data_IF_198054401221
#
_entry.id   IF_198054401221
#
_cell.length_a   1.000
_cell.length_b   1.000
_cell.length_c   1.000
_cell.angle_alpha   90.00
_cell.angle_beta   90.00
_cell.angle_gamma   90.00
#
_symmetry.space_group_name_H-M   'P 1'
#
loop_
_entity.id
_entity.type
_entity.pdbx_description
1 polymer ?
#
# COMPACT_ATOMS: atom_id res chain seq x y z
N UNK A 1 14.66 -17.03 30.23
CA UNK A 1 15.28 -16.61 29.18
C UNK A 1 14.87 -15.76 27.75
N UNK A 2 15.20 -14.56 27.76
CA UNK A 2 14.63 -13.81 26.03
C UNK A 2 15.87 -13.12 26.26
N UNK A 3 16.61 -13.07 25.32
CA UNK A 3 17.73 -12.29 24.55
C UNK A 3 18.23 -12.99 23.52
N UNK A 4 18.15 -11.84 22.86
CA UNK A 4 19.34 -11.88 21.37
C UNK A 4 20.39 -12.51 21.57
N UNK A 5 20.88 -13.41 20.61
CA UNK A 5 22.38 -14.09 20.43
C UNK A 5 22.37 -14.12 19.10
N UNK A 6 22.11 -13.63 18.16
CA UNK A 6 22.45 -13.24 16.85
C UNK A 6 23.78 -13.00 16.32
N UNK A 7 24.36 -12.56 17.58
CA UNK A 7 25.96 -11.73 17.50
C UNK A 7 26.99 -12.91 18.26
N UNK A 8 26.33 -14.27 18.26
CA UNK A 8 27.42 -15.51 18.55
C UNK A 8 28.06 -16.14 17.68
N UNK A 9 29.51 -16.20 17.52
CA UNK A 9 30.01 -16.92 16.34
C UNK A 9 29.51 -18.44 16.41
N UNK A 10 29.09 -18.54 15.46
CA UNK A 10 28.86 -20.49 15.27
C UNK A 10 29.94 -21.16 14.28
N UNK A 11 30.85 -20.39 14.32
CA UNK A 11 31.67 -21.15 13.03
C UNK A 11 32.40 -22.60 13.15
N UNK A 12 32.23 -22.73 14.76
CA UNK A 12 32.74 -24.07 15.46
C UNK A 12 31.64 -25.16 15.44
N UNK A 13 30.60 -24.73 15.78
CA UNK A 13 28.93 -25.08 16.19
C UNK A 13 28.64 -26.44 15.44
N UNK A 14 28.38 -27.45 15.79
CA UNK A 14 28.14 -28.96 15.04
C UNK A 14 27.21 -29.56 15.36
N UNK A 15 26.11 -28.95 16.70
CA UNK A 15 25.02 -29.24 17.15
C UNK A 15 23.82 -28.36 17.79
N UNK A 16 23.29 -27.80 17.27
CA UNK A 16 22.15 -27.37 18.11
C UNK A 16 20.65 -27.56 18.54
N UNK A 17 20.82 -29.12 18.32
CA UNK A 17 19.77 -29.50 19.26
C UNK A 17 19.58 -29.51 20.40
N UNK A 18 18.04 -29.23 20.98
CA UNK A 18 17.77 -28.60 22.11
C UNK A 18 17.98 -27.59 23.08
N UNK A 19 19.04 -26.92 21.70
CA UNK A 19 19.55 -25.44 22.49
C UNK A 19 18.43 -24.85 23.02
N UNK A 20 17.20 -24.74 22.34
CA UNK A 20 16.25 -24.07 22.83
C UNK A 20 14.81 -24.35 23.41
N UNK A 21 15.42 -25.80 23.89
CA UNK A 21 13.49 -26.79 24.68
C UNK A 21 14.10 -25.86 25.63
N UNK A 22 12.48 -25.75 25.85
CA UNK A 22 11.81 -24.63 27.28
C UNK A 22 12.24 -23.42 26.98
N UNK A 23 12.56 -22.77 25.90
CA UNK A 23 12.62 -21.27 25.83
C UNK A 23 11.58 -20.73 25.51
N UNK A 24 10.48 -20.59 26.34
CA UNK A 24 9.23 -20.50 26.26
C UNK A 24 9.26 -18.63 26.61
N UNK A 25 10.35 -18.02 26.87
CA UNK A 25 10.14 -16.50 27.09
C UNK A 25 10.53 -15.90 26.39
N UNK A 26 11.14 -17.19 24.93
CA UNK A 26 12.20 -16.20 24.09
C UNK A 26 10.62 -15.19 22.95
N UNK A 27 10.98 -14.25 22.75
CA UNK A 27 10.33 -13.04 22.37
C UNK A 27 10.42 -13.23 20.44
N UNK A 28 9.43 -13.46 19.92
CA UNK A 28 9.47 -13.70 18.55
C UNK A 28 10.28 -12.66 17.82
N UNK A 29 10.79 -11.66 18.58
CA UNK A 29 11.36 -10.50 17.67
C UNK A 29 12.69 -11.15 18.26
N UNK A 30 13.41 -11.64 19.21
CA UNK A 30 15.11 -12.68 19.74
C UNK A 30 14.54 -13.73 19.13
N UNK A 31 13.81 -14.77 18.48
CA UNK A 31 13.43 -15.74 17.59
C UNK A 31 13.95 -15.30 16.17
N UNK A 32 13.77 -14.22 15.29
CA UNK A 32 13.78 -14.12 14.08
C UNK A 32 15.19 -13.81 14.02
N UNK A 33 15.47 -13.00 15.04
CA UNK A 33 17.22 -12.47 15.23
C UNK A 33 18.16 -13.22 14.79
N UNK A 34 18.25 -14.05 16.03
CA UNK A 34 18.61 -15.85 16.35
C UNK A 34 18.49 -16.30 14.75
N UNK A 35 17.05 -16.73 14.16
CA UNK A 35 16.95 -17.49 12.95
C UNK A 35 17.81 -16.56 11.52
N UNK A 36 17.51 -15.56 11.87
CA UNK A 36 18.27 -15.00 10.40
C UNK A 36 19.53 -15.26 10.74
N UNK A 37 20.63 -15.53 11.57
CA UNK A 37 21.63 -15.43 11.90
C UNK A 37 22.54 -16.81 11.75
N UNK A 38 21.46 -18.00 12.40
CA UNK A 38 21.85 -19.11 12.32
C UNK A 38 21.43 -19.76 11.80
N UNK A 39 20.71 -19.54 10.86
CA UNK A 39 20.19 -20.37 9.86
C UNK A 39 21.22 -21.07 9.07
N UNK A 40 22.35 -19.98 8.22
CA UNK A 40 23.15 -20.06 7.46
C UNK A 40 24.37 -21.02 8.39
N UNK A 41 24.11 -22.10 9.42
CA UNK A 41 24.75 -22.84 9.78
C UNK A 41 24.27 -24.23 10.00
N UNK A 42 24.55 -25.15 9.31
CA UNK A 42 24.17 -26.36 8.77
C UNK A 42 23.21 -27.50 9.96
N UNK A 43 23.74 -27.17 11.53
CA UNK A 43 23.65 -27.58 12.46
C UNK A 43 21.72 -27.22 13.06
N UNK A 44 21.68 -25.60 12.33
CA UNK A 44 20.54 -25.31 12.93
C UNK A 44 19.37 -25.73 12.62
N UNK A 45 18.48 -26.22 13.52
CA UNK A 45 17.41 -27.39 13.21
C UNK A 45 16.00 -26.66 13.94
N UNK A 46 15.85 -25.60 13.75
CA UNK A 46 14.75 -24.72 14.35
C UNK A 46 13.95 -23.92 13.07
N UNK A 47 12.78 -23.76 12.82
CA UNK A 47 11.79 -23.25 12.06
C UNK A 47 11.35 -22.21 12.80
N UNK A 48 12.18 -21.03 12.95
CA UNK A 48 11.50 -19.77 13.47
C UNK A 48 10.65 -18.88 12.13
N UNK A 49 10.65 -19.06 10.81
CA UNK A 49 10.59 -18.74 9.92
C UNK A 49 9.25 -17.43 10.44
N UNK A 50 7.97 -18.37 11.29
CA UNK A 50 7.13 -17.39 11.09
C UNK A 50 7.31 -16.49 12.39
N UNK A 51 8.66 -16.05 12.94
CA UNK A 51 8.92 -15.13 13.78
C UNK A 51 9.50 -13.58 12.83
N UNK A 52 9.89 -14.17 11.47
CA UNK A 52 9.88 -12.99 10.94
C UNK A 52 9.52 -12.34 10.16
N UNK A 53 8.05 -13.12 10.35
CA UNK A 53 6.67 -12.18 8.90
C UNK A 53 6.43 -10.83 9.81
N UNK A 54 6.18 -10.12 8.48
CA UNK A 54 5.36 -8.62 9.15
C UNK A 54 4.11 -9.03 8.74
N UNK A 55 3.77 -8.08 10.41
CA UNK A 55 1.95 -8.13 9.69
C UNK A 55 1.08 -6.57 9.12
N UNK A 56 0.52 -6.37 8.33
CA UNK A 56 -0.13 -5.34 8.42
C UNK A 56 -1.40 -5.92 8.92
N UNK A 57 -2.23 -4.42 10.33
CA UNK A 57 -3.33 -4.77 11.04
C UNK A 57 -4.39 -4.55 10.07
N UNK A 58 -5.53 -3.98 10.31
CA UNK A 58 -6.52 -3.94 9.31
C UNK A 58 -7.04 -2.29 9.12
N UNK A 59 -6.79 -1.77 7.93
CA UNK A 59 -6.83 -0.11 7.72
C UNK A 59 -8.32 -0.26 7.49
N UNK A 60 -8.57 1.01 7.75
CA UNK A 60 -9.92 1.93 7.49
C UNK A 60 -10.65 1.88 6.07
N UNK A 61 -12.16 1.32 6.17
CA UNK A 61 -12.23 1.89 4.92
C UNK A 61 -12.64 3.16 4.79
N UNK A 62 -12.41 3.78 3.55
CA UNK A 62 -12.58 5.41 3.57
C UNK A 62 -13.05 5.90 2.14
N UNK A 63 -13.93 6.78 2.63
CA UNK A 63 -14.39 7.79 1.50
C UNK A 63 -13.89 9.13 1.19
N UNK A 64 -13.70 9.54 0.27
CA UNK A 64 -13.44 10.93 -0.55
C UNK A 64 -14.12 10.88 -1.58
N UNK A 65 -13.99 12.80 -1.61
CA UNK A 65 -14.61 13.38 -2.74
C UNK A 65 -14.06 12.76 -4.40
N UNK A 66 -13.98 12.93 -5.50
CA UNK A 66 -13.74 12.60 -6.75
C UNK A 66 -12.75 13.81 -6.94
N UNK A 67 -11.87 14.08 -8.01
CA UNK A 67 -10.65 14.22 -7.82
C UNK A 67 -9.83 15.00 -6.78
N UNK A 68 -10.12 13.97 -5.77
CA UNK A 68 -8.87 14.24 -4.43
C UNK A 68 -8.14 13.11 -4.52
N UNK A 69 -7.10 13.36 -3.75
CA UNK A 69 -6.20 12.51 -3.41
C UNK A 69 -6.69 11.85 -2.03
N UNK A 70 -5.84 10.67 -1.43
CA UNK A 70 -5.75 9.63 -0.43
C UNK A 70 -4.57 9.52 -0.12
N UNK A 71 -3.96 10.31 1.28
CA UNK A 71 -2.55 9.72 1.67
C UNK A 71 -2.88 9.07 3.00
N UNK A 72 -1.83 7.50 3.02
CA UNK A 72 -2.17 7.11 4.54
C UNK A 72 -0.10 6.47 4.95
N UNK A 73 -0.11 6.75 6.17
CA UNK A 73 1.38 6.33 6.70
C UNK A 73 1.05 5.04 6.90
N UNK A 74 2.05 4.33 6.25
CA UNK A 74 1.82 2.71 6.58
C UNK A 74 2.21 1.92 7.79
N UNK A 75 3.10 2.75 8.43
CA UNK A 75 3.85 2.74 9.58
C UNK A 75 2.66 2.13 10.54
N UNK A 76 1.40 3.04 10.98
CA UNK A 76 0.42 3.02 11.62
C UNK A 76 -0.30 1.87 11.66
N UNK A 77 -0.43 1.12 10.53
CA UNK A 77 -0.62 -0.29 10.06
C UNK A 77 0.32 -1.34 9.86
N UNK A 78 1.64 -1.07 10.33
CA UNK A 78 2.41 -1.83 10.32
C UNK A 78 3.46 -2.80 11.68
N UNK A 79 3.19 -4.02 11.78
CA UNK A 79 3.80 -4.55 13.18
C UNK A 79 5.17 -5.44 12.50
N UNK A 80 6.08 -4.73 13.08
CA UNK A 80 7.46 -5.23 12.80
C UNK A 80 7.79 -6.38 13.89
N UNK A 81 8.71 -7.37 13.35
CA UNK A 81 9.12 -8.55 14.55
C UNK A 81 10.57 -8.03 14.93
N UNK A 82 11.24 -7.28 14.51
CA UNK A 82 12.63 -6.83 14.42
C UNK A 82 12.74 -5.74 14.77
N UNK A 83 13.58 -4.31 15.97
CA UNK A 83 13.83 -3.46 15.23
C UNK A 83 14.60 -3.46 14.01
N UNK A 84 15.04 -4.01 13.54
CA UNK A 84 15.89 -4.39 12.43
C UNK A 84 15.79 -3.29 11.34
N UNK A 85 17.00 -2.51 11.38
CA UNK A 85 17.46 -1.27 10.41
C UNK A 85 17.33 -1.87 8.99
N UNK A 86 16.63 -2.63 8.59
CA UNK A 86 16.56 -3.00 7.39
C UNK A 86 15.70 -3.88 6.74
N UNK A 87 14.80 -3.76 6.03
CA UNK A 87 14.67 -4.44 4.95
C UNK A 87 13.01 -5.03 4.85
N UNK A 88 12.09 -4.10 5.01
CA UNK A 88 10.54 -3.67 4.95
C UNK A 88 10.66 -3.23 4.01
N UNK A 89 9.97 -3.76 3.21
CA UNK A 89 9.46 -2.53 1.56
C UNK A 89 7.84 -3.03 1.57
N UNK A 90 7.29 -2.13 1.03
CA UNK A 90 5.84 -2.13 0.30
C UNK A 90 5.58 -1.75 -0.57
N UNK A 91 4.53 -2.51 -1.35
CA UNK A 91 3.87 -2.33 -2.16
C UNK A 91 2.12 -2.44 -2.18
N UNK A 92 2.08 -1.72 -3.48
CA UNK A 92 0.17 -1.64 -3.62
C UNK A 92 -0.08 -2.27 -4.49
N UNK A 93 -1.71 -2.29 -5.15
CA UNK A 93 -2.46 -2.26 -6.13
C UNK A 93 -4.05 -2.48 -5.94
N UNK A 94 -4.85 -2.62 -6.57
CA UNK A 94 -6.12 -2.48 -7.13
C UNK A 94 -6.68 -2.63 -7.65
N UNK A 95 -8.20 -3.09 -7.79
CA UNK A 95 -8.70 -4.20 -8.42
C UNK A 95 -9.29 -3.66 -9.77
N UNK A 96 -9.13 -2.12 -9.84
CA UNK A 96 -9.55 -1.21 -11.30
C UNK A 96 -8.44 -0.41 -11.65
N UNK A 97 -8.56 -0.13 -13.04
CA UNK A 97 -7.75 0.75 -13.67
C UNK A 97 -8.17 2.05 -13.58
N UNK A 98 -9.43 2.81 -12.69
CA UNK A 98 -9.95 4.05 -12.24
C UNK A 98 -8.91 4.77 -10.95
N UNK A 99 -8.42 3.69 -10.33
CA UNK A 99 -7.43 4.26 -9.10
C UNK A 99 -6.16 3.73 -9.30
N UNK A 100 -5.48 4.92 -9.02
CA UNK A 100 -3.78 4.35 -9.24
C UNK A 100 -3.25 4.53 -7.45
N UNK A 101 -2.40 3.76 -7.60
CA UNK A 101 -1.56 3.55 -6.26
C UNK A 101 -0.34 3.72 -6.40
N UNK A 102 0.25 3.76 -5.62
CA UNK A 102 1.79 3.93 -5.39
C UNK A 102 2.21 4.14 -4.08
N UNK A 103 3.46 3.95 -3.62
CA UNK A 103 3.97 4.08 -2.73
C UNK A 103 5.34 4.35 -2.49
N UNK A 104 5.75 5.63 -1.83
CA UNK A 104 7.11 5.84 -1.52
C UNK A 104 7.30 5.74 0.32
N UNK A 105 8.76 5.52 -0.09
CA UNK A 105 8.76 4.68 1.47
C UNK A 105 7.73 3.70 1.87
N UNK A 106 7.15 4.32 2.94
CA UNK A 106 6.28 4.03 3.62
C UNK A 106 4.61 4.74 3.50
N UNK A 107 4.65 5.44 2.56
CA UNK A 107 3.69 6.43 2.54
C UNK A 107 2.68 5.95 1.37
N UNK A 108 1.50 5.59 1.30
CA UNK A 108 0.56 5.26 0.44
C UNK A 108 -0.17 6.73 -0.48
N UNK A 109 -0.13 6.84 -1.32
CA UNK A 109 -0.76 7.81 -2.55
C UNK A 109 -1.38 7.02 -3.05
N UNK A 110 -2.78 7.40 -3.00
CA UNK A 110 -4.07 6.55 -3.90
C UNK A 110 -4.34 8.24 -4.97
N UNK A 111 -4.65 8.14 -6.16
CA UNK A 111 -5.07 8.93 -7.20
C UNK A 111 -6.36 8.23 -7.97
N UNK A 112 -7.52 8.91 -7.35
CA UNK A 112 -8.95 8.61 -8.49
C UNK A 112 -8.85 9.30 -9.77
N UNK A 113 -9.09 8.38 -11.14
CA UNK A 113 -8.80 9.16 -12.14
C UNK A 113 -9.89 10.01 -11.86
N UNK A 114 -9.58 11.46 -12.84
CA UNK A 114 -10.62 12.59 -12.70
C UNK A 114 -11.63 12.33 -13.06
N UNK A 115 -12.29 12.67 -12.33
CA UNK A 115 -14.07 12.81 -12.80
C UNK A 115 -14.52 11.20 -12.07
N UNK A 116 -13.89 10.54 -11.94
CA UNK A 116 -14.26 8.76 -11.55
C UNK A 116 -14.90 8.69 -10.12
N UNK A 117 -15.97 8.28 -10.07
CA UNK A 117 -16.71 7.87 -8.61
C UNK A 117 -17.03 6.47 -8.79
N UNK A 118 -17.04 6.07 -7.83
CA UNK A 118 -17.23 4.43 -7.50
C UNK A 118 -16.41 3.79 -6.43
N UNK A 119 -16.18 2.27 -6.47
CA UNK A 119 -15.58 2.12 -5.83
C UNK A 119 -14.63 1.41 -5.47
N UNK A 120 -13.39 1.18 -5.03
CA UNK A 120 -12.43 0.69 -5.15
C UNK A 120 -11.49 -0.49 -4.01
N UNK A 121 -11.36 -1.39 -4.64
CA UNK A 121 -10.25 -2.18 -3.29
C UNK A 121 -8.60 -1.75 -3.32
N UNK A 122 -8.62 -1.83 -2.02
CA UNK A 122 -7.04 -1.36 -2.45
C UNK A 122 -6.20 -2.23 -1.60
N UNK A 123 -5.10 -2.71 -2.27
CA UNK A 123 -4.43 -3.89 -1.20
C UNK A 123 -3.06 -3.35 -1.21
N UNK A 124 -2.75 -3.40 -0.11
CA UNK A 124 -0.96 -3.26 0.26
C UNK A 124 -0.41 -4.40 0.80
N UNK A 125 1.16 -4.72 0.60
CA UNK A 125 1.81 -5.89 1.09
C UNK A 125 3.22 -5.31 1.94
N UNK A 126 3.17 -5.81 2.92
CA UNK A 126 4.44 -5.74 3.48
C UNK A 126 5.30 -6.71 3.03
N UNK A 127 6.54 -6.40 3.04
CA UNK A 127 7.71 -7.82 2.54
C UNK A 127 8.55 -7.37 3.74
N UNK A 128 9.08 -8.14 4.29
CA UNK A 128 10.46 -8.83 4.59
C UNK A 128 11.54 -8.80 4.01
N UNK A 129 12.50 -8.06 2.89
CA UNK A 129 13.60 -8.17 2.10
C UNK A 129 14.31 -8.89 2.65
N UNK A 130 14.48 -9.47 3.76
CA UNK A 130 15.83 -10.53 4.10
C UNK A 130 14.89 -12.12 4.07
N UNK A 131 14.05 -12.34 4.56
CA UNK A 131 13.50 -13.57 4.67
C UNK A 131 12.44 -14.06 3.25
N UNK A 132 11.78 -12.62 2.65
CA UNK A 132 10.85 -13.26 1.73
C UNK A 132 9.64 -13.44 2.05
N UNK A 133 9.43 -12.81 3.29
CA UNK A 133 7.94 -13.38 3.93
C UNK A 133 6.94 -11.69 3.63
N UNK A 134 6.09 -11.68 3.91
CA UNK A 134 4.81 -11.06 3.07
C UNK A 134 3.58 -10.91 3.89
N UNK A 135 3.29 -9.96 4.08
CA UNK A 135 1.30 -10.16 4.48
C UNK A 135 1.00 -8.91 3.57
N UNK A 136 -0.14 -9.24 3.62
CA UNK A 136 -1.21 -8.48 3.37
C UNK A 136 -2.38 -7.90 3.63
N UNK A 137 -2.88 -6.67 3.42
CA UNK A 137 -4.20 -5.62 3.70
C UNK A 137 -4.69 -5.28 2.73
N UNK A 138 -6.26 -5.16 3.35
CA UNK A 138 -7.12 -5.06 2.21
C UNK A 138 -7.79 -3.39 2.90
N UNK A 139 -8.16 -2.56 2.08
CA UNK A 139 -9.40 -1.63 2.49
C UNK A 139 -10.19 -0.75 1.33
N UNK A 140 -11.36 -0.51 1.54
CA UNK A 140 -11.83 -0.19 0.73
C UNK A 140 -12.59 1.30 0.20
N UNK A 141 -11.83 2.21 -0.47
CA UNK A 141 -12.13 3.09 -0.72
C UNK A 141 -13.23 3.65 -1.98
N UNK A 142 -14.11 4.40 -1.41
CA UNK A 142 -15.67 4.86 -1.88
C UNK A 142 -14.87 6.42 -2.13
N UNK A 143 -15.64 6.33 -3.47
CA UNK A 143 -15.21 7.95 -4.07
C UNK A 143 -16.06 8.66 -4.68
N UNK A 144 -16.77 9.29 -3.85
CA UNK A 144 -18.33 9.91 -3.78
C UNK A 144 -18.34 11.13 -5.27
N UNK A 145 -19.07 11.39 -6.07
CA UNK A 145 -19.47 11.94 -7.27
C UNK A 145 -19.41 13.53 -6.66
N UNK A 146 -18.96 14.34 -7.01
CA UNK A 146 -19.14 16.28 -6.97
C UNK A 146 -19.87 16.68 -8.18
N UNK A 147 -20.32 17.64 -7.99
CA UNK A 147 -20.96 17.90 -8.77
C UNK A 147 -20.08 19.24 -9.73
N UNK A 148 -19.80 18.89 -10.91
CA UNK A 148 -18.86 20.26 -11.77
C UNK A 148 -19.47 21.04 -12.39
N UNK A 149 -19.14 21.86 -13.23
CA UNK A 149 -19.08 22.90 -13.60
C UNK A 149 -19.44 22.92 -15.02
N UNK A 150 -20.78 23.50 -15.77
CA UNK A 150 -20.76 22.67 -16.86
C UNK A 150 -19.62 23.82 -17.73
N UNK A 151 -19.20 23.49 -19.16
CA UNK A 151 -18.39 23.90 -19.66
C UNK A 151 -18.56 24.06 -21.02
N UNK A 152 -18.42 25.26 -21.67
CA UNK A 152 -18.58 25.29 -23.32
C UNK A 152 -17.40 24.46 -24.53
N UNK A 153 -18.01 23.75 -24.54
CA UNK A 153 -17.74 23.00 -25.79
C UNK A 153 -17.77 23.74 -27.01
N UNK A 154 -18.39 24.23 -27.52
CA UNK A 154 -18.40 24.92 -28.87
C UNK A 154 -17.18 25.88 -28.90
N UNK A 155 -16.08 26.37 -29.59
CA UNK A 155 -15.40 27.45 -30.20
C UNK A 155 -15.83 28.77 -29.06
N UNK A 156 -15.18 29.45 -28.12
CA UNK A 156 -15.77 31.17 -27.95
C UNK A 156 -15.49 31.84 -29.14
N UNK A 157 -15.09 31.71 -29.88
CA UNK A 157 -14.80 33.07 -31.20
C UNK A 157 -15.53 32.40 -32.51
N UNK A 158 -15.76 33.64 -33.40
CA UNK A 158 -16.59 33.17 -34.69
C UNK A 158 -16.08 34.24 -35.48
N UNK A 159 -15.32 34.14 -36.70
CA UNK A 159 -15.44 35.44 -37.93
C UNK A 159 -16.66 35.45 -38.57
N UNK A 160 -17.51 36.20 -38.65
CA UNK A 160 -18.61 36.78 -39.39
C UNK A 160 -18.39 37.69 -40.52
N UNK A 161 -18.45 37.43 -41.89
CA UNK A 161 -18.57 38.36 -42.78
C UNK A 161 -19.68 39.64 -42.69
N UNK A 162 -19.09 40.68 -42.82
CA UNK A 162 -19.98 41.76 -42.90
C UNK A 162 -21.26 42.04 -43.50
N UNK A 163 -22.31 42.55 -42.77
CA UNK A 163 -23.72 41.77 -44.09
C UNK A 163 -24.44 40.84 -43.62
N UNK A 164 -23.49 39.49 -43.71
CA UNK A 164 -24.24 38.62 -42.58
C UNK A 164 -24.66 38.27 -41.53
N UNK A 165 -26.06 37.41 -41.96
CA UNK A 165 -26.56 36.61 -40.40
C UNK A 165 -25.87 35.44 -39.94
N UNK A 166 -25.22 36.20 -38.77
CA UNK A 166 -24.71 34.66 -37.89
C UNK A 166 -25.45 33.83 -37.28
N UNK A 167 -25.99 32.67 -37.17
CA UNK A 167 -26.55 32.01 -36.89
C UNK A 167 -25.02 30.87 -35.81
N UNK A 168 -25.21 30.43 -34.57
CA UNK A 168 -24.48 29.50 -34.20
C UNK A 168 -25.18 29.13 -33.07
N UNK A 169 -25.35 28.12 -33.17
CA UNK A 169 -25.36 26.80 -31.33
C UNK A 169 -24.34 26.99 -30.89
N UNK A 170 -24.69 26.69 -29.42
CA UNK A 170 -23.80 27.39 -28.12
C UNK A 170 -23.64 25.61 -27.59
N UNK A 171 -22.92 25.25 -27.60
CA UNK A 171 -22.73 23.47 -27.12
C UNK A 171 -22.02 23.62 -25.73
N UNK A 172 -23.04 23.25 -24.58
CA UNK A 172 -22.53 23.39 -23.24
C UNK A 172 -22.23 22.10 -22.74
N UNK A 173 -21.49 21.23 -22.48
CA UNK A 173 -21.39 20.52 -22.07
C UNK A 173 -20.77 19.89 -20.65
N UNK A 174 -20.95 18.70 -19.27
CA UNK A 174 -21.49 19.01 -18.08
C UNK A 174 -20.87 17.54 -18.16
N UNK A 175 -20.02 17.18 -17.04
CA UNK A 175 -19.40 15.87 -16.72
C UNK A 175 -20.75 14.89 -16.35
N UNK A 176 -21.12 15.66 -15.25
CA UNK A 176 -22.27 14.78 -14.06
C UNK A 176 -23.21 14.57 -15.41
N UNK A 177 -23.90 15.19 -15.99
CA UNK A 177 -25.20 15.30 -16.92
C UNK A 177 -24.81 15.05 -18.17
N UNK A 178 -25.56 13.91 -18.91
CA UNK A 178 -26.02 13.67 -20.11
C UNK A 178 -26.70 14.76 -20.51
N UNK A 179 -27.57 15.36 -19.90
CA UNK A 179 -28.51 16.64 -20.41
C UNK A 179 -28.50 18.06 -19.70
N UNK A 180 -28.44 18.80 -20.30
CA UNK A 180 -28.64 19.82 -19.83
C UNK A 180 -29.87 20.70 -19.98
N UNK A 181 -30.72 21.06 -19.06
CA UNK A 181 -32.20 21.34 -19.33
C UNK A 181 -31.61 23.17 -19.58
#
# INVERSE_FOLDING_TARGET
FNSDLSSWDLSNVLNMEEMFLNANALSLENQCQIHESFSANDAWTYNWFGACQPELTEMPDTNIHEDHEYHLDLLDFSVFPTDSNGGYSFSSFTDTAHVMVEVEDHHLFVHPAMHWNGIALVSVVIHNDSSNLADTSHFTLGVEAVNDAPQFVSPLHALVDLNHTFNRDIVVGDVDSETLT
#
